data_IF_349979841995
#
_entry.id   IF_349979841995
#
_cell.length_a   1.000
_cell.length_b   1.000
_cell.length_c   1.000
_cell.angle_alpha   90.00
_cell.angle_beta   90.00
_cell.angle_gamma   90.00
#
_symmetry.space_group_name_H-M   'P 1'
#
loop_
_entity.id
_entity.type
_entity.pdbx_description
1 polymer ?
#
# COMPACT_ATOMS: atom_id res chain seq x y z
N UNK A 1 22.15 13.11 9.18
CA UNK A 1 21.06 11.13 9.96
C UNK A 1 21.33 9.90 9.15
N UNK A 2 20.95 8.97 10.32
CA UNK A 2 21.49 8.11 9.78
C UNK A 2 20.42 7.63 8.53
N UNK A 3 21.08 7.10 7.58
CA UNK A 3 19.69 6.29 6.58
C UNK A 3 19.46 4.93 6.96
N UNK A 4 18.26 4.60 7.14
CA UNK A 4 17.35 3.44 7.24
C UNK A 4 18.62 2.04 6.71
N UNK A 5 19.14 2.10 6.00
CA UNK A 5 20.42 1.11 5.89
C UNK A 5 21.69 0.99 6.18
N UNK A 6 21.96 2.51 7.03
CA UNK A 6 22.86 2.16 8.16
C UNK A 6 22.19 1.80 9.31
N UNK A 7 20.82 2.22 9.68
CA UNK A 7 20.95 1.53 11.05
C UNK A 7 20.92 0.44 11.49
N UNK A 8 19.83 -0.68 10.23
CA UNK A 8 19.72 -1.98 9.99
C UNK A 8 21.52 -2.70 9.91
N UNK A 9 22.22 -2.38 9.05
CA UNK A 9 23.78 -2.62 9.59
C UNK A 9 24.58 -2.57 10.89
N UNK A 10 23.61 -1.60 11.50
CA UNK A 10 24.12 -1.58 12.87
C UNK A 10 23.65 -2.14 14.29
N UNK A 11 22.16 -1.95 14.00
CA UNK A 11 21.43 -3.39 14.24
C UNK A 11 21.96 -5.06 14.94
N UNK A 12 22.18 -5.27 13.04
CA UNK A 12 23.10 -6.61 12.80
C UNK A 12 24.33 -7.10 13.51
N UNK A 13 24.90 -5.68 14.33
CA UNK A 13 25.92 -5.70 14.90
C UNK A 13 25.54 -5.82 16.26
N UNK A 14 24.45 -5.82 16.74
CA UNK A 14 24.22 -5.62 18.17
C UNK A 14 23.91 -6.73 19.05
N UNK A 15 24.17 -7.37 20.52
CA UNK A 15 23.53 -7.81 21.50
C UNK A 15 21.87 -8.06 20.82
N UNK A 16 21.25 -9.09 21.58
CA UNK A 16 19.92 -9.52 21.38
C UNK A 16 19.12 -8.01 21.91
N UNK A 17 19.79 -7.84 23.66
CA UNK A 17 19.63 -6.65 24.34
C UNK A 17 19.34 -5.63 23.62
N UNK A 18 20.26 -4.91 23.41
CA UNK A 18 20.49 -3.79 22.60
C UNK A 18 19.59 -3.68 21.71
N UNK A 19 19.39 -4.56 20.64
CA UNK A 19 18.85 -4.61 19.45
C UNK A 19 17.38 -4.27 19.76
N UNK A 20 16.64 -5.04 20.88
CA UNK A 20 15.36 -4.81 21.32
C UNK A 20 15.58 -3.06 21.63
N UNK A 21 16.34 -2.49 22.15
CA UNK A 21 16.48 -0.94 22.97
C UNK A 21 16.45 -0.94 21.56
N UNK A 22 17.45 -0.02 20.83
CA UNK A 22 17.41 0.28 19.56
C UNK A 22 16.05 0.17 19.22
N UNK A 23 15.79 -1.13 18.39
CA UNK A 23 14.43 -1.08 17.72
C UNK A 23 13.39 -0.26 18.33
N UNK A 24 12.89 -0.14 19.54
CA UNK A 24 11.82 0.20 19.80
C UNK A 24 12.05 1.75 20.67
N UNK A 25 13.43 2.28 20.19
CA UNK A 25 13.74 3.55 20.25
C UNK A 25 13.73 4.23 18.48
N UNK A 26 13.55 3.40 17.63
CA UNK A 26 13.46 4.12 16.41
C UNK A 26 12.27 3.52 15.44
N UNK A 27 11.60 2.64 15.96
CA UNK A 27 10.69 2.15 15.16
C UNK A 27 9.61 3.17 14.46
N UNK A 28 9.08 4.33 15.38
CA UNK A 28 8.03 5.19 14.91
C UNK A 28 8.98 5.98 13.35
N UNK A 29 9.80 6.02 13.64
CA UNK A 29 11.08 7.30 12.45
C UNK A 29 11.15 5.91 11.03
N UNK A 30 11.86 5.00 11.63
CA UNK A 30 11.60 3.83 10.68
C UNK A 30 10.19 3.74 9.49
N UNK A 31 9.81 3.66 10.46
CA UNK A 31 8.06 3.61 9.68
C UNK A 31 7.68 4.25 8.91
N UNK A 32 8.01 5.69 9.25
CA UNK A 32 7.78 6.70 8.51
C UNK A 32 8.81 6.95 7.34
N UNK A 33 9.71 6.15 7.65
CA UNK A 33 10.71 6.88 6.53
C UNK A 33 10.72 5.49 5.56
N UNK A 34 10.46 4.21 5.87
CA UNK A 34 9.77 3.20 4.66
C UNK A 34 8.72 3.70 4.27
N UNK A 35 7.64 4.00 5.23
CA UNK A 35 6.26 4.22 4.24
C UNK A 35 6.18 5.98 3.54
N UNK A 36 7.20 6.78 3.32
CA UNK A 36 7.84 7.65 2.79
C UNK A 36 8.54 6.90 1.59
N UNK A 37 9.92 6.79 1.72
CA UNK A 37 10.45 6.62 0.81
C UNK A 37 10.32 4.95 -0.32
N UNK A 38 9.74 4.13 0.37
CA UNK A 38 10.06 2.62 -0.06
C UNK A 38 9.00 2.83 -1.37
N UNK A 39 7.68 3.79 -1.36
CA UNK A 39 7.48 3.88 -2.69
C UNK A 39 7.88 4.90 -3.95
N UNK A 40 8.39 5.43 -3.90
CA UNK A 40 9.73 6.33 -4.37
C UNK A 40 10.36 5.16 -5.43
N UNK A 41 10.99 4.26 -4.32
CA UNK A 41 12.07 3.50 -5.17
C UNK A 41 11.16 2.17 -5.85
N UNK A 42 9.96 2.04 -5.12
CA UNK A 42 8.80 1.29 -6.35
C UNK A 42 8.54 2.23 -7.77
N UNK A 43 8.92 3.42 -7.57
CA UNK A 43 8.28 4.33 -8.72
C UNK A 43 9.38 4.12 -9.97
N UNK A 44 10.78 4.43 -9.12
CA UNK A 44 11.93 4.09 -10.05
C UNK A 44 12.22 2.70 -10.48
N UNK A 45 11.72 1.90 -9.48
CA UNK A 45 12.21 0.73 -9.97
C UNK A 45 10.83 0.12 -11.74
N UNK A 46 9.63 0.40 -11.32
CA UNK A 46 9.21 0.19 -12.32
C UNK A 46 9.00 1.07 -13.49
N UNK A 47 9.71 2.56 -13.61
CA UNK A 47 9.77 3.42 -14.41
C UNK A 47 10.82 2.72 -15.39
N UNK A 48 11.60 1.43 -14.86
CA UNK A 48 12.74 1.09 -15.87
C UNK A 48 12.29 -0.21 -16.50
N UNK A 49 11.24 -0.45 -16.31
CA UNK A 49 10.18 -1.51 -16.67
C UNK A 49 10.86 -2.94 -15.94
N UNK A 50 11.26 -2.77 -14.70
CA UNK A 50 10.95 -3.95 -14.46
C UNK A 50 9.79 -4.46 -13.37
N UNK A 51 9.51 -5.74 -12.88
CA UNK A 51 8.12 -6.27 -12.61
C UNK A 51 8.79 -6.52 -11.63
N UNK A 52 7.64 -7.47 -10.59
CA UNK A 52 7.60 -8.26 -9.49
C UNK A 52 8.59 -7.40 -8.48
N UNK A 53 8.19 -6.23 -8.29
CA UNK A 53 9.27 -5.55 -6.83
C UNK A 53 9.28 -6.12 -5.46
N UNK A 54 8.00 -6.53 -5.28
CA UNK A 54 7.51 -7.15 -4.02
C UNK A 54 8.85 -8.44 -4.07
N UNK A 55 8.75 -9.43 -4.90
CA UNK A 55 10.14 -10.27 -4.73
C UNK A 55 10.92 -10.33 -5.53
N UNK A 56 11.97 -9.64 -6.34
CA UNK A 56 12.66 -9.16 -6.77
C UNK A 56 13.69 -8.28 -6.65
N UNK A 57 12.92 -6.98 -6.66
CA UNK A 57 12.85 -5.66 -6.29
C UNK A 57 13.24 -4.93 -5.04
N UNK A 58 12.76 -5.72 -3.49
CA UNK A 58 12.78 -5.03 -2.76
C UNK A 58 13.74 -5.31 -2.14
N UNK A 59 14.44 -4.16 -1.54
CA UNK A 59 15.51 -4.18 -0.63
C UNK A 59 15.23 -4.76 0.54
N UNK A 60 16.42 -5.59 1.21
CA UNK A 60 16.46 -6.47 2.40
C UNK A 60 16.41 -5.26 3.86
N UNK A 61 16.65 -3.92 3.67
CA UNK A 61 16.51 -3.23 4.25
C UNK A 61 15.03 -3.05 5.05
N UNK A 62 13.72 -2.76 3.43
CA UNK A 62 12.75 -2.69 4.20
C UNK A 62 12.10 -3.87 4.55
N UNK A 63 12.38 -4.98 4.36
CA UNK A 63 11.96 -5.98 4.29
C UNK A 63 12.25 -6.62 6.46
N UNK A 64 13.52 -6.30 6.65
CA UNK A 64 13.80 -5.89 8.28
C UNK A 64 12.86 -4.69 8.99
N UNK A 65 12.56 -3.96 8.76
CA UNK A 65 12.34 -2.66 9.32
C UNK A 65 10.49 -3.28 9.37
N UNK A 66 10.10 -3.90 8.46
CA UNK A 66 8.44 -4.53 7.86
C UNK A 66 8.29 -5.45 9.49
N UNK A 67 9.67 -6.22 9.09
CA UNK A 67 9.25 -7.38 10.20
C UNK A 67 9.56 -7.11 11.56
N UNK A 68 10.35 -6.23 12.15
CA UNK A 68 10.66 -5.45 13.41
C UNK A 68 8.95 -4.47 13.78
N UNK A 69 8.55 -4.05 12.96
CA UNK A 69 7.10 -3.78 13.00
C UNK A 69 5.99 -4.49 13.66
N UNK A 70 6.29 -5.55 12.77
CA UNK A 70 4.81 -6.73 13.40
C UNK A 70 5.13 -7.22 14.43
N UNK A 71 6.82 -7.34 14.79
CA UNK A 71 7.18 -8.44 15.89
C UNK A 71 7.03 -7.51 16.79
N UNK A 72 6.91 -6.08 16.89
CA UNK A 72 6.22 -5.20 18.17
C UNK A 72 5.00 -4.41 17.83
N UNK A 73 3.98 -5.28 16.92
CA UNK A 73 2.55 -5.28 17.34
C UNK A 73 1.76 -6.35 18.29
N UNK A 74 1.29 -5.27 18.90
CA UNK A 74 0.04 -6.16 20.04
C UNK A 74 -1.38 -6.75 19.19
N UNK A 75 -1.66 -7.85 18.66
CA UNK A 75 -2.70 -8.42 18.34
C UNK A 75 -4.03 -7.47 18.29
N UNK A 76 -3.95 -7.08 19.55
CA UNK A 76 -5.25 -6.37 20.08
C UNK A 76 -5.45 -4.65 20.00
N UNK A 77 -4.75 -4.08 19.31
CA UNK A 77 -4.97 -3.29 19.41
C UNK A 77 -5.86 -2.81 17.78
N UNK A 78 -6.98 -2.59 18.24
CA UNK A 78 -8.34 -2.18 17.31
C UNK A 78 -7.96 -1.09 16.60
N UNK A 79 -8.56 -0.87 15.28
CA UNK A 79 -8.14 0.64 14.61
C UNK A 79 -8.56 1.63 15.30
N UNK A 80 -7.70 2.91 15.70
CA UNK A 80 -7.26 3.50 16.64
C UNK A 80 -8.24 5.12 16.20
N UNK A 81 -8.99 5.49 16.72
CA UNK A 81 -9.97 6.43 16.95
C UNK A 81 -9.39 7.32 16.09
N UNK A 82 -8.08 7.82 16.17
CA UNK A 82 -7.46 8.90 15.79
C UNK A 82 -7.16 8.94 14.09
N UNK A 83 -7.16 7.52 13.21
CA UNK A 83 -7.11 7.09 12.23
C UNK A 83 -7.95 8.63 11.42
N UNK A 84 -8.95 8.74 11.63
CA UNK A 84 -10.07 9.42 11.30
C UNK A 84 -9.59 10.87 11.35
N UNK A 85 -8.89 10.93 12.44
CA UNK A 85 -8.64 12.60 13.13
C UNK A 85 -7.76 13.53 12.29
N UNK A 86 -6.81 12.61 10.96
CA UNK A 86 -5.53 13.33 10.14
C UNK A 86 -5.39 12.41 9.35
N UNK A 87 -6.15 11.73 8.31
CA UNK A 87 -6.57 11.05 6.87
C UNK A 87 -5.53 11.69 6.13
N UNK A 88 -5.79 13.04 5.82
CA UNK A 88 -5.20 14.02 4.68
C UNK A 88 -3.72 14.02 5.19
N UNK A 89 -3.23 14.04 5.93
CA UNK A 89 -1.92 13.93 7.15
C UNK A 89 -1.44 12.34 7.02
N UNK A 90 -2.07 11.64 6.75
CA UNK A 90 -1.99 9.76 6.77
C UNK A 90 -0.85 9.61 5.92
N UNK A 91 0.38 8.77 6.34
CA UNK A 91 0.35 7.75 5.21
C UNK A 91 0.51 6.37 4.83
N UNK A 92 0.27 5.79 4.09
CA UNK A 92 -0.76 4.39 3.23
C UNK A 92 0.77 3.52 4.42
N UNK A 93 -0.03 2.38 5.27
CA UNK A 93 0.28 2.24 6.12
C UNK A 93 1.53 0.75 5.26
N UNK A 94 0.55 -0.17 4.24
CA UNK A 94 1.60 -0.60 3.38
C UNK A 94 2.04 0.03 2.37
N UNK A 95 3.59 0.02 3.05
CA UNK A 95 4.46 0.64 2.01
C UNK A 95 4.80 0.13 0.58
N UNK A 96 3.95 -1.19 0.30
CA UNK A 96 4.33 -1.52 -1.00
C UNK A 96 3.26 -1.33 -1.53
N UNK A 97 2.04 -0.66 -1.22
CA UNK A 97 0.70 -0.24 -2.34
C UNK A 97 1.11 0.04 -3.36
N UNK A 98 2.12 0.90 -3.78
CA UNK A 98 1.88 1.36 -5.42
C UNK A 98 2.79 -0.08 -5.88
N UNK A 99 3.02 -1.39 -5.58
CA UNK A 99 3.84 -2.04 -6.46
C UNK A 99 2.62 -3.10 -6.76
N UNK A 100 1.56 -3.01 -5.75
CA UNK A 100 0.56 -4.15 -5.80
C UNK A 100 -0.45 -3.35 -7.22
N UNK A 101 -0.38 -1.98 -6.96
CA UNK A 101 -1.03 -1.07 -7.77
C UNK A 101 -0.21 -1.63 -9.42
N UNK A 102 1.12 -1.30 -9.33
CA UNK A 102 1.40 -1.83 -10.64
C UNK A 102 1.41 -2.79 -11.79
N UNK A 103 1.69 -4.05 -10.45
CA UNK A 103 1.09 -5.57 -10.91
C UNK A 103 -0.46 -5.61 -11.54
N UNK A 104 -1.09 -4.61 -11.02
CA UNK A 104 -2.47 -4.76 -11.36
C UNK A 104 -2.41 -3.73 -12.87
N UNK A 105 -2.31 -2.60 -12.62
CA UNK A 105 -2.36 -2.36 -14.18
C UNK A 105 -1.40 -2.92 -15.15
N UNK A 106 -0.57 -3.86 -15.11
CA UNK A 106 0.30 -4.98 -15.64
C UNK A 106 -0.88 -6.01 -16.01
N UNK A 107 -1.66 -6.66 -14.89
CA UNK A 107 -2.94 -7.34 -15.31
C UNK A 107 -3.78 -6.93 -16.63
N UNK A 108 -4.32 -5.44 -16.14
CA UNK A 108 -5.06 -4.91 -17.08
C UNK A 108 -4.34 -4.39 -18.16
N UNK A 109 -3.38 -4.30 -18.34
CA UNK A 109 -2.70 -4.79 -20.09
C UNK A 109 -2.67 -6.00 -20.66
N UNK A 110 -2.30 -6.80 -19.97
CA UNK A 110 -2.55 -8.38 -20.28
C UNK A 110 -4.04 -8.10 -21.05
N UNK A 111 -4.86 -8.28 -20.07
CA UNK A 111 -6.52 -8.78 -20.47
C UNK A 111 -7.07 -7.63 -21.98
N UNK A 112 -6.52 -6.90 -22.10
CA UNK A 112 -6.78 -5.72 -23.32
C UNK A 112 -5.66 -6.32 -24.74
N UNK A 113 -4.85 -7.03 -23.96
CA UNK A 113 -3.96 -7.41 -25.43
C UNK A 113 -4.52 -9.05 -25.59
N UNK A 114 -5.73 -9.63 -25.36
CA UNK A 114 -6.08 -10.59 -25.54
C UNK A 114 -5.22 -11.84 -24.74
N UNK A 115 -4.65 -11.66 -23.87
CA UNK A 115 -3.92 -12.52 -23.37
C UNK A 115 -5.08 -13.30 -22.36
N UNK A 116 -5.67 -14.39 -22.35
CA UNK A 116 -6.45 -14.79 -22.07
C UNK A 116 -6.51 -15.82 -20.14
N UNK A 117 -6.89 -15.19 -19.38
CA UNK A 117 -6.51 -16.09 -17.91
C UNK A 117 -8.03 -15.90 -16.82
N UNK A 118 -8.53 -16.38 -16.87
CA UNK A 118 -9.87 -16.46 -15.58
C UNK A 118 -8.94 -16.01 -14.30
N UNK A 119 -7.38 -16.68 -13.91
CA UNK A 119 -6.52 -16.30 -13.20
C UNK A 119 -5.92 -14.49 -13.29
N UNK A 120 -6.39 -14.33 -14.48
CA UNK A 120 -5.48 -12.95 -14.20
C UNK A 120 -6.74 -11.95 -14.02
N UNK A 121 -7.91 -12.42 -13.81
CA UNK A 121 -9.43 -11.42 -14.18
C UNK A 121 -9.87 -11.74 -12.02
N UNK A 122 -9.19 -13.11 -11.92
CA UNK A 122 -8.96 -13.25 -10.46
C UNK A 122 -8.66 -12.71 -9.50
N UNK A 123 -7.27 -12.56 -10.01
CA UNK A 123 -5.91 -11.07 -9.42
C UNK A 123 -6.54 -10.06 -9.27
N UNK A 124 -7.08 -9.01 -10.34
CA UNK A 124 -7.62 -7.91 -10.10
C UNK A 124 -8.95 -8.20 -9.17
N UNK A 125 -9.82 -9.08 -8.95
CA UNK A 125 -10.80 -9.02 -7.76
C UNK A 125 -9.86 -9.02 -6.60
N UNK A 126 -8.99 -9.95 -6.27
CA UNK A 126 -8.10 -10.28 -4.89
C UNK A 126 -7.87 -8.50 -4.42
N UNK A 127 -7.05 -7.68 -6.04
CA UNK A 127 -6.71 -6.55 -5.61
C UNK A 127 -7.91 -5.59 -5.55
N UNK A 128 -8.74 -5.66 -5.86
CA UNK A 128 -10.05 -4.60 -5.13
C UNK A 128 -10.32 -4.89 -4.00
N UNK A 129 -10.63 -6.46 -3.76
CA UNK A 129 -11.13 -6.00 -2.02
C UNK A 129 -9.67 -6.12 -1.09
N UNK A 130 -8.07 -5.79 -1.32
CA UNK A 130 -7.45 -5.90 -0.69
C UNK A 130 -7.01 -3.69 -0.81
N UNK A 131 -7.88 -3.38 -1.63
CA UNK A 131 -7.63 -1.65 -1.56
C UNK A 131 -9.00 -1.15 -0.94
N UNK A 132 -10.03 -2.05 -0.82
CA UNK A 132 -11.33 -1.79 -0.31
C UNK A 132 -11.44 -2.17 1.11
N UNK A 133 -10.52 -3.05 1.69
CA UNK A 133 -10.03 -3.35 2.76
C UNK A 133 -9.38 -2.31 3.64
N UNK A 134 -7.98 -1.68 2.73
CA UNK A 134 -7.09 -0.81 3.17
C UNK A 134 -8.03 0.64 2.82
N UNK A 135 -9.16 1.09 2.37
CA UNK A 135 -9.97 2.07 2.57
C UNK A 135 -10.59 1.80 3.71
N UNK A 136 -11.76 1.07 3.79
CA UNK A 136 -12.13 0.73 5.39
C UNK A 136 -11.48 0.93 6.81
N UNK A 137 -9.84 0.57 6.50
CA UNK A 137 -9.32 0.91 7.59
C UNK A 137 -8.56 2.02 7.66
N UNK A 138 -9.14 2.71 6.88
CA UNK A 138 -7.78 4.37 6.96
C UNK A 138 -6.72 3.75 7.12
N UNK A 139 -6.02 2.86 5.99
CA UNK A 139 -4.79 2.30 6.14
C UNK A 139 -3.95 3.16 4.93
N UNK A 140 -5.13 3.55 3.59
CA UNK A 140 -4.26 4.85 2.64
C UNK A 140 -4.48 5.99 2.54
N UNK A 141 -3.82 6.57 2.04
CA UNK A 141 -3.63 7.83 1.94
C UNK A 141 -4.51 8.23 0.88
N UNK A 142 -5.39 9.24 1.00
CA UNK A 142 -6.28 10.59 0.47
C UNK A 142 -5.34 10.47 -0.98
N UNK A 143 -3.88 10.83 -0.78
CA UNK A 143 -3.27 10.74 -2.35
C UNK A 143 -3.69 9.77 -3.91
N UNK A 144 -4.21 8.39 -2.89
CA UNK A 144 -4.43 7.23 -4.18
C UNK A 144 -5.26 7.71 -4.79
N UNK A 145 -6.78 8.80 -4.25
CA UNK A 145 -7.42 9.36 -5.21
C UNK A 145 -7.47 10.41 -6.15
N UNK A 146 -6.04 11.06 -6.12
CA UNK A 146 -5.91 11.97 -6.78
C UNK A 146 -5.89 11.62 -8.16
N UNK A 147 -6.66 12.40 -9.34
CA UNK A 147 -7.40 12.12 -10.84
C UNK A 147 -6.10 11.84 -11.57
N UNK A 148 -5.09 12.18 -11.06
CA UNK A 148 -3.50 12.07 -11.94
C UNK A 148 -3.18 10.17 -11.31
N UNK A 149 -3.15 9.91 -10.23
CA UNK A 149 -2.77 8.63 -9.59
C UNK A 149 -2.82 7.64 -10.66
N UNK A 150 -1.45 6.63 -10.56
CA UNK A 150 -1.81 5.35 -11.15
C UNK A 150 -2.91 4.64 -10.79
N UNK A 151 -3.59 4.78 -9.44
CA UNK A 151 -4.55 3.85 -8.66
C UNK A 151 -5.89 4.63 -9.63
N UNK A 152 -5.77 5.37 -10.07
CA UNK A 152 -6.89 6.27 -10.55
C UNK A 152 -6.91 5.65 -11.86
N UNK A 153 -5.40 5.33 -12.50
CA UNK A 153 -5.38 4.88 -13.82
C UNK A 153 -6.33 3.77 -13.88
N UNK A 154 -5.76 2.55 -12.96
CA UNK A 154 -5.74 1.15 -13.25
C UNK A 154 -7.54 1.34 -12.53
N UNK A 155 -7.82 2.17 -11.96
CA UNK A 155 -9.84 1.92 -11.54
C UNK A 155 -10.29 2.08 -12.61
N UNK A 156 -9.78 3.17 -13.91
CA UNK A 156 -10.26 3.17 -15.26
C UNK A 156 -10.69 1.82 -15.96
N UNK A 157 -9.66 1.51 -16.48
CA UNK A 157 -9.11 0.46 -16.45
C UNK A 157 -10.02 -0.94 -16.33
N UNK A 158 -9.67 -1.10 -14.96
CA UNK A 158 -10.20 -2.59 -14.72
C UNK A 158 -11.71 -1.89 -14.65
N UNK A 159 -12.56 -0.58 -14.42
CA UNK A 159 -14.02 -0.90 -14.51
C UNK A 159 -14.33 -1.17 -15.98
N UNK A 160 -13.83 -0.80 -17.30
CA UNK A 160 -14.00 -0.94 -18.44
C UNK A 160 -13.69 -2.47 -19.01
N UNK A 161 -13.21 -3.44 -18.11
CA UNK A 161 -12.42 -5.02 -17.85
C UNK A 161 -13.46 -5.38 -17.56
N UNK A 162 -14.06 -4.94 -16.52
CA UNK A 162 -15.65 -5.85 -15.38
C UNK A 162 -16.55 -5.58 -16.22
N UNK A 163 -16.81 -4.21 -16.72
CA UNK A 163 -18.10 -3.93 -17.49
C UNK A 163 -19.08 -3.34 -17.03
N UNK A 164 -20.02 -2.72 -17.26
CA UNK A 164 -21.46 -2.04 -16.61
C UNK A 164 -21.94 -2.93 -15.61
N UNK A 165 -22.47 -4.31 -15.69
CA UNK A 165 -23.19 -5.14 -14.66
C UNK A 165 -22.21 -5.63 -13.69
N UNK A 166 -20.80 -5.33 -13.26
CA UNK A 166 -19.79 -5.35 -12.38
C UNK A 166 -20.26 -4.64 -11.45
N UNK A 167 -20.92 -4.95 -9.93
CA UNK A 167 -20.93 -4.30 -9.12
C UNK A 167 -20.30 -4.83 -7.76
N UNK A 168 -19.72 -3.71 -7.35
CA UNK A 168 -18.83 -4.34 -5.85
C UNK A 168 -19.71 -3.14 -5.08
N UNK A 169 -18.43 -3.39 -3.87
CA UNK A 169 -18.48 -2.27 -2.74
C UNK A 169 -17.28 -0.90 -3.57
N UNK A 170 -16.28 -1.29 -3.97
CA UNK A 170 -15.32 -0.39 -4.54
C UNK A 170 -16.03 0.49 -5.64
N UNK A 171 -16.54 -0.45 -6.36
CA UNK A 171 -17.46 0.68 -7.38
C UNK A 171 -18.59 1.50 -7.14
N UNK A 172 -19.28 0.79 -6.09
CA UNK A 172 -20.20 2.11 -5.39
C UNK A 172 -19.97 3.44 -4.61
N UNK A 173 -18.31 2.88 -4.22
CA UNK A 173 -17.36 3.65 -3.91
C UNK A 173 -17.13 4.78 -4.62
N UNK A 174 -16.69 4.30 -5.56
CA UNK A 174 -15.85 5.46 -6.82
C UNK A 174 -17.03 6.06 -7.33
N UNK A 175 -17.90 5.53 -8.11
CA UNK A 175 -18.79 6.23 -9.14
C UNK A 175 -19.51 6.92 -8.11
N UNK A 176 -19.96 6.69 -6.74
CA UNK A 176 -20.75 7.56 -6.03
C UNK A 176 -19.88 9.15 -5.49
N UNK A 177 -18.89 8.83 -5.65
CA UNK A 177 -17.65 10.06 -5.33
C UNK A 177 -17.40 9.89 -3.89
N UNK A 178 -17.97 8.80 -3.20
CA UNK A 178 -17.92 8.89 -1.47
C UNK A 178 -16.60 9.30 -0.74
N UNK A 179 -15.43 9.00 -1.84
CA UNK A 179 -13.81 9.39 -1.91
C UNK A 179 -13.66 10.53 -1.27
N UNK A 180 -14.52 11.60 -1.14
CA UNK A 180 -14.75 13.18 -1.26
C UNK A 180 -15.06 13.15 0.90
N UNK A 181 -15.90 12.23 0.99
CA UNK A 181 -15.57 12.01 2.16
C UNK A 181 -14.78 11.36 2.88
N UNK A 182 -13.98 10.52 2.97
CA UNK A 182 -12.77 9.54 2.82
C UNK A 182 -11.97 10.68 2.98
N UNK A 183 -11.66 11.56 2.25
CA UNK A 183 -10.43 12.22 2.43
C UNK A 183 -10.38 13.30 3.10
N UNK A 184 -11.68 13.60 4.15
CA UNK A 184 -12.11 14.51 4.78
C UNK A 184 -12.44 13.48 6.42
N UNK A 185 -11.87 12.40 6.43
CA UNK A 185 -11.76 11.58 7.61
C UNK A 185 -13.46 11.08 8.30
N UNK A 186 -14.50 12.08 7.43
CA UNK A 186 -15.96 12.03 7.96
C UNK A 186 -16.64 10.48 7.53
N UNK A 187 -15.80 9.55 6.20
CA UNK A 187 -16.87 8.51 5.99
C UNK A 187 -17.20 7.44 7.24
N UNK A 188 -17.97 7.01 7.08
CA UNK A 188 -18.38 5.58 7.97
C UNK A 188 -19.43 4.78 7.07
N UNK A 189 -18.16 3.21 6.65
CA UNK A 189 -18.86 2.25 6.62
C UNK A 189 -19.60 1.72 7.56
N UNK A 190 -21.17 1.50 7.01
CA UNK A 190 -22.24 0.91 7.66
C UNK A 190 -22.23 -0.44 7.62
#
# INVERSE_FOLDING_TARGET
>A
MITGKKMVAEADRMSQKEEATFRSQWLHGETAYRRMVEPLNIADYYSKGYKDYITKGRSQHYIKLEKWLEEGRNPTNKPRKWKTENVFASLTEDSCFWAHVEEALSLCKSLRNGEEGELTRENLVKFEEYVMEHIKNYAVSPEILLTGSSFMQWWREYEEIMGTNYNSELNTFMKNSIYHQYANGSLIFR
#
